data_IF_218104520608
#
_entry.id   IF_218104520608
#
_cell.length_a   1.000
_cell.length_b   1.000
_cell.length_c   1.000
_cell.angle_alpha   90.00
_cell.angle_beta   90.00
_cell.angle_gamma   90.00
#
_symmetry.space_group_name_H-M   'P 1'
#
loop_
_entity.id
_entity.type
_entity.pdbx_description
1 polymer ?
#
# COMPACT_ATOMS: atom_id res chain seq x y z
N UNK A 1 -5.31 -5.94 26.16
CA UNK A 1 -4.21 -6.64 25.86
C UNK A 1 -4.40 -6.19 24.38
N UNK A 2 -3.00 -5.61 23.69
CA UNK A 2 -3.41 -4.93 22.38
C UNK A 2 -2.88 -6.20 21.79
N UNK A 3 -3.88 -6.18 20.70
CA UNK A 3 -3.81 -7.26 19.43
C UNK A 3 -3.34 -7.06 18.21
N UNK A 4 -2.17 -7.05 17.54
CA UNK A 4 -1.94 -6.19 16.26
C UNK A 4 -2.73 -7.52 14.92
N UNK A 5 -3.65 -6.71 14.05
CA UNK A 5 -4.18 -7.09 13.06
C UNK A 5 -3.98 -7.30 11.58
N UNK A 6 -3.44 -7.87 10.69
CA UNK A 6 -2.86 -7.45 9.46
C UNK A 6 -3.79 -8.00 8.59
N UNK A 7 -4.20 -7.09 7.32
CA UNK A 7 -4.70 -8.47 6.47
C UNK A 7 -3.51 -7.85 4.80
N UNK A 8 -3.75 -8.83 4.02
CA UNK A 8 -2.84 -8.56 2.64
C UNK A 8 -3.22 -8.75 2.10
N UNK A 9 -3.68 -7.94 1.01
CA UNK A 9 -4.28 -7.79 -0.16
C UNK A 9 -3.17 -7.64 -1.82
N UNK A 10 -3.53 -8.50 -2.47
CA UNK A 10 -2.68 -8.26 -3.77
C UNK A 10 -2.96 -6.53 -4.10
N UNK A 11 -2.13 -6.46 -4.97
CA UNK A 11 -2.26 -4.91 -5.51
C UNK A 11 -1.36 -5.07 -6.97
N UNK A 12 -1.36 -3.61 -7.48
CA UNK A 12 -0.81 -3.83 -9.09
C UNK A 12 -0.67 -1.96 -9.39
N UNK A 13 0.57 -1.48 -9.55
CA UNK A 13 0.53 -0.10 -9.73
C UNK A 13 0.07 -0.13 -11.32
N UNK A 14 -0.67 1.07 -11.09
CA UNK A 14 -1.36 1.28 -12.13
C UNK A 14 -1.01 3.07 -12.71
N UNK A 15 -1.14 3.60 -12.06
CA UNK A 15 -0.01 4.59 -12.74
C UNK A 15 1.08 5.46 -11.49
N UNK A 16 2.08 5.65 -12.26
CA UNK A 16 3.19 6.84 -11.57
C UNK A 16 2.69 8.19 -12.04
N UNK A 17 2.99 9.13 -11.14
CA UNK A 17 2.52 10.48 -10.92
C UNK A 17 3.96 11.23 -10.35
N UNK A 18 4.16 12.19 -11.26
CA UNK A 18 4.53 13.19 -10.83
C UNK A 18 4.01 14.07 -9.70
N UNK A 19 4.73 14.58 -9.24
CA UNK A 19 4.30 15.16 -8.15
C UNK A 19 3.93 17.00 -8.15
N UNK A 20 2.85 17.87 -8.69
CA UNK A 20 3.45 18.66 -9.06
C UNK A 20 4.00 20.27 -8.06
N UNK A 21 3.68 19.95 -6.93
CA UNK A 21 4.86 20.82 -6.01
C UNK A 21 5.53 19.52 -5.04
N UNK A 22 5.31 18.47 -5.03
CA UNK A 22 6.23 17.07 -4.22
C UNK A 22 7.50 17.05 -5.46
N UNK A 23 8.36 17.16 -4.66
CA UNK A 23 10.04 16.38 -5.22
C UNK A 23 9.35 15.14 -5.11
N UNK A 24 8.37 14.54 -4.80
CA UNK A 24 8.78 13.39 -5.23
C UNK A 24 7.15 12.91 -5.82
N UNK A 25 7.67 11.53 -6.11
CA UNK A 25 7.04 10.86 -7.52
C UNK A 25 5.69 10.29 -6.51
N UNK A 26 4.84 9.86 -7.34
CA UNK A 26 3.65 8.90 -6.58
C UNK A 26 2.82 8.04 -7.27
N UNK A 27 2.97 7.03 -6.81
CA UNK A 27 2.91 5.54 -6.94
C UNK A 27 0.77 5.14 -6.87
N UNK A 28 0.06 5.21 -7.87
CA UNK A 28 -0.70 5.03 -7.55
C UNK A 28 -0.98 3.13 -7.65
N UNK A 29 -2.28 2.67 -6.71
CA UNK A 29 -1.98 1.24 -6.33
C UNK A 29 -3.57 1.09 -6.65
N UNK A 30 -3.93 0.01 -7.27
CA UNK A 30 -5.41 -0.34 -7.45
C UNK A 30 -4.94 -2.10 -6.49
N UNK A 31 -5.93 -1.91 -5.31
CA UNK A 31 -6.10 -3.03 -4.31
C UNK A 31 -7.12 -3.83 -4.89
N UNK A 32 -7.15 -4.99 -5.18
CA UNK A 32 -8.02 -5.92 -5.71
C UNK A 32 -8.65 -6.81 -4.27
N UNK A 33 -10.10 -6.51 -4.26
CA UNK A 33 -10.81 -6.91 -2.90
C UNK A 33 -11.59 -7.74 -3.67
N UNK A 34 -11.92 -8.72 -2.56
CA UNK A 34 -12.80 -10.17 -2.52
C UNK A 34 -14.39 -9.25 -2.89
N UNK A 35 -14.80 -8.57 -2.43
CA UNK A 35 -15.79 -7.90 -3.44
C UNK A 35 -15.71 -7.49 -4.95
N UNK A 36 -16.67 -6.86 -5.43
CA UNK A 36 -16.32 -6.02 -6.79
C UNK A 36 -16.01 -4.72 -6.92
N UNK A 37 -15.07 -4.29 -5.61
CA UNK A 37 -15.26 -2.63 -5.04
C UNK A 37 -13.16 -2.91 -5.26
N UNK A 38 -13.06 -2.17 -6.11
CA UNK A 38 -11.61 -1.72 -6.29
C UNK A 38 -10.99 -0.66 -5.42
N UNK A 39 -10.36 -0.66 -4.23
CA UNK A 39 -9.76 0.50 -3.73
C UNK A 39 -8.25 1.00 -4.30
N UNK A 40 -8.30 2.53 -4.64
CA UNK A 40 -6.89 2.85 -4.62
C UNK A 40 -6.30 3.71 -3.81
N UNK A 41 -5.13 3.26 -3.94
CA UNK A 41 -4.06 4.06 -3.07
C UNK A 41 -2.98 4.83 -3.99
N UNK A 42 -2.57 5.67 -2.76
CA UNK A 42 -1.28 6.78 -3.71
C UNK A 42 -0.49 7.03 -2.47
N UNK A 43 0.92 6.42 -2.77
CA UNK A 43 1.52 6.10 -1.85
C UNK A 43 3.29 7.05 -2.74
N UNK A 44 3.97 7.95 -1.79
CA UNK A 44 5.38 7.84 -2.39
C UNK A 44 5.62 6.74 -2.73
N UNK A 45 6.38 7.16 -3.86
CA UNK A 45 6.74 5.98 -5.30
C UNK A 45 8.45 5.44 -4.45
N UNK A 46 8.58 4.81 -3.55
CA UNK A 46 9.85 4.42 -2.44
C UNK A 46 9.37 3.24 -1.81
N UNK A 47 10.09 2.51 -1.49
CA UNK A 47 10.16 1.15 -0.72
C UNK A 47 11.42 1.10 -0.14
N UNK A 48 11.75 0.75 0.84
CA UNK A 48 13.25 0.31 1.59
C UNK A 48 13.13 -1.03 2.15
N UNK A 49 13.97 -1.47 1.61
CA UNK A 49 14.41 -3.21 1.60
C UNK A 49 14.85 -3.49 3.38
N UNK A 50 14.77 -4.34 3.50
CA UNK A 50 15.54 -4.72 4.86
C UNK A 50 17.17 -4.31 5.10
N UNK A 51 18.04 -4.02 3.87
CA UNK A 51 18.89 -3.72 3.81
C UNK A 51 19.23 -2.33 3.47
N UNK A 52 18.42 -1.20 3.95
CA UNK A 52 17.87 -0.34 3.60
C UNK A 52 17.97 0.62 2.38
N UNK A 53 18.20 -0.24 1.68
CA UNK A 53 18.11 0.22 0.05
C UNK A 53 17.07 0.60 -0.51
N UNK A 54 16.68 1.82 -1.07
CA UNK A 54 16.01 2.42 -2.09
C UNK A 54 15.45 1.87 -3.12
N UNK A 55 14.39 1.67 -3.18
CA UNK A 55 13.42 0.99 -4.15
C UNK A 55 12.33 1.66 -4.90
N UNK A 56 11.76 2.27 -6.17
CA UNK A 56 10.73 2.72 -7.10
C UNK A 56 10.27 1.98 -8.05
N UNK A 57 8.38 1.86 -7.24
CA UNK A 57 7.95 0.83 -8.12
C UNK A 57 7.69 1.43 -9.86
N UNK A 58 7.65 0.32 -10.36
CA UNK A 58 7.09 0.72 -12.08
C UNK A 58 5.50 0.55 -12.26
N UNK A 59 5.14 1.02 -13.30
CA UNK A 59 3.75 0.76 -13.82
C UNK A 59 3.51 -0.88 -14.28
N UNK A 60 2.89 -1.52 -14.40
CA UNK A 60 2.82 -3.27 -13.63
C UNK A 60 3.12 -4.10 -13.12
N UNK A 61 3.77 -3.52 -12.03
CA UNK A 61 4.09 -3.75 -10.66
C UNK A 61 3.29 -4.50 -9.80
N UNK A 62 3.37 -5.69 -9.51
CA UNK A 62 2.80 -6.60 -8.69
C UNK A 62 3.18 -6.03 -7.29
N UNK A 63 2.09 -5.78 -6.28
CA UNK A 63 2.61 -5.31 -5.06
C UNK A 63 1.68 -5.88 -3.73
N UNK A 64 2.52 -6.27 -2.38
CA UNK A 64 1.63 -7.09 -1.37
C UNK A 64 1.07 -5.30 -0.77
N UNK A 65 -0.17 -5.42 -0.39
CA UNK A 65 -0.62 -4.00 0.52
C UNK A 65 -0.89 -5.27 1.93
N UNK A 66 -0.42 -4.33 2.42
CA UNK A 66 -0.41 -4.72 3.97
C UNK A 66 -1.05 -3.75 5.19
N UNK A 67 -2.22 -3.75 5.32
CA UNK A 67 -3.11 -3.04 5.99
C UNK A 67 -3.37 -3.53 8.06
N UNK A 68 -2.70 -2.94 8.80
CA UNK A 68 -2.15 -3.55 9.78
C UNK A 68 -3.17 -2.45 10.97
N UNK A 69 -3.44 -2.80 12.54
CA UNK A 69 -3.27 -2.37 13.63
C UNK A 69 -3.22 -2.65 14.62
N UNK A 70 -2.39 -1.63 15.64
CA UNK A 70 -1.87 -1.83 16.44
C UNK A 70 -2.77 -2.50 18.04
N UNK A 71 -3.88 -1.70 17.58
CA UNK A 71 -4.90 -1.83 18.76
C UNK A 71 -6.41 -2.43 18.56
N UNK A 72 -6.51 -3.62 17.90
CA UNK A 72 -8.08 -4.44 17.40
C UNK A 72 -8.67 -4.03 18.60
N UNK A 73 -9.87 -3.90 18.98
CA UNK A 73 -10.49 -4.32 19.60
C UNK A 73 -11.30 -5.83 19.55
N UNK A 74 -11.65 -6.60 20.30
CA UNK A 74 -12.57 -7.86 20.00
C UNK A 74 -13.88 -7.65 19.84
N UNK A 75 -14.73 -8.44 18.96
CA UNK A 75 -15.98 -7.82 18.01
C UNK A 75 -16.69 -7.85 19.42
N UNK A 76 -17.59 -7.22 19.17
CA UNK A 76 -18.88 -6.70 20.34
C UNK A 76 -18.26 -5.91 21.30
N UNK A 77 -17.11 -5.07 21.16
CA UNK A 77 -16.49 -3.82 22.24
C UNK A 77 -16.66 -2.70 21.65
#
# INVERSE_FOLDING_TARGET
>A
MRRKAEAHKPGKVTKIVDGVEAREQLAEITVEEADPMYGKLRIVNFLMDEMGQKHRLQEGDGVDVIVGSDDVKPNGS
#
